data_IF_034258736067
#
_entry.id   IF_034258736067
#
_cell.length_a   1.000
_cell.length_b   1.000
_cell.length_c   1.000
_cell.angle_alpha   90.00
_cell.angle_beta   90.00
_cell.angle_gamma   90.00
#
_symmetry.space_group_name_H-M   'P 1'
#
loop_
_entity.id
_entity.type
_entity.pdbx_description
1 polymer ?
#
# COMPACT_ATOMS: atom_id res chain seq x y z
N UNK A 1 -3.98 -27.49 8.96
CA UNK A 1 -2.74 -26.34 9.07
C UNK A 1 -3.57 -25.40 7.72
N UNK A 2 -4.06 -24.08 8.14
CA UNK A 2 -4.78 -23.07 6.68
C UNK A 2 -3.51 -22.59 6.16
N UNK A 3 -3.64 -22.55 4.93
CA UNK A 3 -2.50 -21.74 4.38
C UNK A 3 -2.24 -20.76 4.26
N UNK A 4 -2.20 -19.67 5.26
CA UNK A 4 -2.28 -17.98 5.20
C UNK A 4 -1.73 -17.23 3.96
N UNK A 5 -0.55 -18.01 3.27
CA UNK A 5 -0.30 -17.01 1.96
C UNK A 5 -1.59 -17.15 0.78
N UNK A 6 -1.73 -18.78 0.89
CA UNK A 6 -3.14 -18.83 -0.27
C UNK A 6 -3.93 -18.02 0.67
N UNK A 7 -4.47 -17.68 1.95
CA UNK A 7 -6.08 -16.93 2.29
C UNK A 7 -5.53 -15.65 1.72
N UNK A 8 -4.13 -15.17 1.57
CA UNK A 8 -3.81 -13.75 1.50
C UNK A 8 -4.27 -13.17 0.16
N UNK A 9 -3.51 -14.29 -0.66
CA UNK A 9 -3.25 -14.78 -2.26
C UNK A 9 -5.06 -14.08 -3.13
N UNK A 10 -5.70 -15.09 -2.22
CA UNK A 10 -7.54 -14.68 -2.80
C UNK A 10 -8.05 -13.82 -2.40
N UNK A 11 -7.42 -12.71 -1.35
CA UNK A 11 -7.68 -11.65 -0.70
C UNK A 11 -7.07 -10.40 -1.60
N UNK A 12 -6.60 -10.49 -1.65
CA UNK A 12 -5.08 -9.22 -3.07
C UNK A 12 -6.17 -9.64 -4.25
N UNK A 13 -6.25 -11.06 -4.43
CA UNK A 13 -6.79 -11.29 -6.18
C UNK A 13 -8.54 -10.36 -6.05
N UNK A 14 -9.08 -10.65 -5.07
CA UNK A 14 -10.50 -10.33 -4.54
C UNK A 14 -10.31 -8.23 -4.70
N UNK A 15 -9.62 -7.63 -4.46
CA UNK A 15 -9.29 -6.89 -4.20
C UNK A 15 -9.02 -6.23 -5.33
N UNK A 16 -7.89 -6.77 -6.12
CA UNK A 16 -7.27 -6.38 -7.50
C UNK A 16 -7.37 -6.41 -9.11
N UNK A 17 -8.27 -7.78 -8.96
CA UNK A 17 -8.36 -8.12 -9.91
C UNK A 17 -9.53 -8.57 -10.17
N UNK A 18 -10.38 -9.55 -9.51
CA UNK A 18 -11.66 -9.59 -9.18
C UNK A 18 -12.79 -8.35 -8.99
N UNK A 19 -12.21 -7.33 -8.32
CA UNK A 19 -12.67 -6.35 -7.79
C UNK A 19 -14.38 -6.60 -7.26
N UNK A 20 -14.30 -7.89 -6.39
CA UNK A 20 -15.29 -8.26 -5.62
C UNK A 20 -15.71 -7.87 -4.16
N UNK A 21 -16.31 -7.42 -4.39
CA UNK A 21 -16.11 -6.37 -2.13
C UNK A 21 -16.82 -7.76 -1.45
N UNK A 22 -17.40 -8.88 -1.78
CA UNK A 22 -18.06 -9.85 -1.38
C UNK A 22 -16.96 -10.73 -0.70
N UNK A 23 -16.27 -11.23 -1.91
CA UNK A 23 -15.48 -12.01 -2.03
C UNK A 23 -14.29 -11.55 -1.16
N UNK A 24 -13.48 -10.36 -1.33
CA UNK A 24 -12.72 -9.41 -0.14
C UNK A 24 -13.61 -9.69 1.37
N UNK A 25 -14.43 -9.51 1.64
CA UNK A 25 -15.28 -9.73 2.93
C UNK A 25 -14.75 -11.02 3.50
N UNK A 26 -14.93 -11.76 2.14
CA UNK A 26 -15.41 -13.84 2.93
C UNK A 26 -13.64 -13.84 3.37
N UNK A 27 -12.98 -13.53 2.59
CA UNK A 27 -11.42 -13.40 3.11
C UNK A 27 -10.78 -13.23 4.89
N UNK A 28 -12.05 -12.28 5.24
CA UNK A 28 -12.12 -12.04 6.70
C UNK A 28 -12.79 -12.13 7.74
N UNK A 29 -12.40 -11.96 9.16
CA UNK A 29 -13.13 -12.22 9.99
C UNK A 29 -14.14 -11.53 10.29
N UNK A 30 -15.04 -11.98 11.45
CA UNK A 30 -16.06 -11.14 11.49
C UNK A 30 -16.24 -9.69 12.03
N UNK A 31 -15.41 -9.50 12.78
CA UNK A 31 -14.74 -8.47 12.86
C UNK A 31 -13.29 -7.86 12.66
N UNK A 32 -13.06 -7.63 11.42
CA UNK A 32 -11.60 -7.40 10.58
C UNK A 32 -11.31 -5.91 11.33
N UNK A 33 -10.12 -5.41 10.70
CA UNK A 33 -9.94 -3.55 10.54
C UNK A 33 -8.54 -3.42 9.44
N UNK A 34 -8.88 -2.50 8.68
CA UNK A 34 -8.07 -2.22 8.05
C UNK A 34 -6.99 -0.88 8.14
N UNK A 35 -5.87 -0.17 7.92
CA UNK A 35 -5.15 0.65 8.67
C UNK A 35 -3.96 0.94 7.43
N UNK A 36 -4.46 1.97 7.01
CA UNK A 36 -3.16 2.70 6.22
C UNK A 36 -2.51 3.61 7.05
N UNK A 37 -1.20 3.29 7.59
CA UNK A 37 -0.84 3.89 8.19
C UNK A 37 -0.65 5.90 8.17
N UNK A 38 0.03 5.80 7.21
CA UNK A 38 0.66 6.95 7.16
C UNK A 38 -0.95 8.43 6.86
N UNK A 39 -1.53 7.97 6.52
CA UNK A 39 -2.98 8.89 6.48
C UNK A 39 -4.15 8.61 7.26
N UNK A 40 -4.11 7.55 8.13
CA UNK A 40 -5.07 6.94 8.60
C UNK A 40 -6.32 6.19 8.27
N UNK A 41 -6.22 6.00 6.66
CA UNK A 41 -7.69 5.74 6.29
C UNK A 41 -7.78 4.25 6.29
N UNK A 42 -8.78 3.78 6.05
CA UNK A 42 -9.42 2.29 6.19
C UNK A 42 -10.43 2.41 7.00
N UNK A 43 -10.82 1.13 7.53
CA UNK A 43 -12.11 0.77 8.33
C UNK A 43 -11.73 0.05 9.67
N UNK A 44 -12.86 0.19 10.50
CA UNK A 44 -12.72 -1.04 12.11
C UNK A 44 -14.14 -1.56 11.74
N UNK A 45 -13.97 -2.88 12.28
CA UNK A 45 -15.27 -3.80 12.27
C UNK A 45 -15.55 -3.94 10.98
N UNK A 46 -16.83 -4.87 10.88
CA UNK A 46 -17.21 -5.78 9.37
C UNK A 46 -17.79 -4.43 8.60
N UNK A 47 -18.38 -3.59 9.28
CA UNK A 47 -19.19 -2.80 8.59
C UNK A 47 -18.30 -1.54 7.89
N UNK A 48 -17.18 -0.87 8.98
CA UNK A 48 -16.39 0.05 8.70
C UNK A 48 -15.34 -0.24 7.39
N UNK A 49 -15.06 -1.61 7.53
CA UNK A 49 -14.19 -1.90 6.59
C UNK A 49 -15.06 -1.92 5.61
N UNK A 50 -16.10 -2.90 4.87
CA UNK A 50 -16.81 -3.35 3.76
C UNK A 50 -17.51 -1.60 3.07
N UNK A 51 -17.56 -0.59 3.83
CA UNK A 51 -17.74 0.77 3.23
C UNK A 51 -16.32 1.72 2.83
N UNK A 52 -15.29 1.55 3.39
CA UNK A 52 -14.06 1.24 3.23
C UNK A 52 -13.43 0.93 1.67
N UNK A 53 -13.80 -0.21 1.70
CA UNK A 53 -13.55 -1.40 0.06
C UNK A 53 -14.56 -1.08 -0.46
N UNK A 54 -15.50 -0.72 -0.27
CA UNK A 54 -16.52 -0.45 -1.46
C UNK A 54 -16.73 0.74 -2.03
N UNK A 55 -16.16 1.96 -1.40
CA UNK A 55 -16.26 3.14 -1.84
C UNK A 55 -14.74 3.68 -1.75
N UNK A 56 -13.88 3.81 -1.33
CA UNK A 56 -12.58 4.05 -0.62
C UNK A 56 -11.25 3.30 -1.84
N UNK A 57 -11.99 2.21 -1.71
CA UNK A 57 -10.62 1.09 -2.38
C UNK A 57 -10.73 0.31 -3.86
N UNK A 58 -11.90 -0.36 -3.51
CA UNK A 58 -11.70 -1.50 -4.72
C UNK A 58 -12.39 -0.53 -5.97
N UNK A 59 -11.57 -0.52 -7.13
CA UNK A 59 -11.71 0.17 -8.14
C UNK A 59 -11.56 1.42 -8.41
N UNK A 60 -10.58 1.69 -7.27
CA UNK A 60 -10.56 3.13 -7.18
C UNK A 60 -8.82 3.68 -7.89
N UNK A 61 -8.38 2.54 -7.78
CA UNK A 61 -6.66 2.31 -8.31
C UNK A 61 -6.70 2.80 -9.70
N UNK A 62 -5.82 3.58 -9.87
CA UNK A 62 -5.77 4.02 -11.72
C UNK A 62 -5.32 2.75 -11.99
N UNK A 63 -5.34 2.34 -13.87
CA UNK A 63 -5.50 1.20 -14.50
C UNK A 63 -4.20 0.86 -14.97
N UNK A 64 -3.12 1.91 -14.50
CA UNK A 64 -1.83 1.56 -14.99
C UNK A 64 -1.05 1.14 -13.72
N UNK A 65 -1.90 0.98 -12.52
CA UNK A 65 -0.94 0.19 -11.12
C UNK A 65 -0.41 -0.70 -11.59
N UNK A 66 0.51 -1.08 -10.89
CA UNK A 66 1.41 -2.01 -10.62
C UNK A 66 1.86 -2.57 -9.64
N UNK A 67 1.84 -3.96 -9.37
CA UNK A 67 2.63 -4.26 -7.59
C UNK A 67 3.63 -5.44 -8.17
N UNK A 68 5.04 -5.01 -7.53
CA UNK A 68 5.87 -6.14 -7.61
C UNK A 68 6.42 -6.85 -6.27
N UNK A 69 6.23 -7.72 -6.26
CA UNK A 69 6.60 -8.55 -4.75
C UNK A 69 8.02 -8.16 -4.66
N UNK A 70 8.49 -8.26 -3.84
CA UNK A 70 10.09 -8.14 -3.46
C UNK A 70 10.67 -8.91 -2.36
N UNK A 71 9.49 -9.19 -1.23
CA UNK A 71 9.89 -10.12 -0.23
C UNK A 71 8.13 -10.70 0.43
N UNK A 72 8.34 -11.76 0.88
CA UNK A 72 6.87 -12.49 1.79
C UNK A 72 7.88 -13.20 3.06
N UNK A 73 7.14 -12.78 4.02
CA UNK A 73 7.32 -13.62 5.41
C UNK A 73 6.49 -14.12 5.88
N UNK A 74 6.45 -15.41 6.12
CA UNK A 74 4.78 -15.91 6.58
C UNK A 74 5.68 -16.60 7.92
N UNK A 75 4.78 -15.94 8.69
CA UNK A 75 4.72 -16.49 10.39
C UNK A 75 3.28 -17.44 10.95
N UNK A 76 3.13 -17.99 12.19
CA UNK A 76 2.41 -18.41 12.63
C UNK A 76 0.85 -17.65 12.54
N UNK A 77 0.74 -16.65 12.62
CA UNK A 77 -0.39 -16.02 12.65
C UNK A 77 -0.28 -14.88 11.63
N UNK A 78 0.63 -14.52 10.48
CA UNK A 78 0.78 -13.41 10.23
C UNK A 78 1.46 -13.89 8.68
N UNK A 79 1.44 -13.02 7.88
CA UNK A 79 1.93 -12.56 6.70
C UNK A 79 2.41 -10.99 6.56
N UNK A 80 3.63 -10.84 6.03
CA UNK A 80 4.57 -9.57 6.00
C UNK A 80 4.42 -9.41 4.61
N UNK A 81 4.43 -8.78 3.31
CA UNK A 81 4.69 -8.29 2.27
C UNK A 81 5.43 -7.19 2.02
N UNK A 82 6.62 -7.30 1.48
CA UNK A 82 7.44 -6.01 1.05
C UNK A 82 7.01 -5.87 -0.83
N UNK A 83 6.65 -4.75 -1.08
CA UNK A 83 5.56 -4.80 -2.65
C UNK A 83 6.45 -3.28 -2.80
N UNK A 84 6.86 -3.44 -4.28
CA UNK A 84 6.98 -2.00 -4.88
C UNK A 84 5.29 -1.96 -5.64
N UNK A 85 4.98 -0.48 -5.45
CA UNK A 85 3.57 -0.27 -6.32
C UNK A 85 4.29 1.12 -7.21
N UNK A 86 3.43 1.01 -8.54
CA UNK A 86 4.05 1.96 -9.55
C UNK A 86 2.28 2.60 -9.99
N UNK A 87 2.15 3.52 -10.17
CA UNK A 87 1.15 4.23 -10.90
C UNK A 87 0.80 6.10 -11.47
N UNK A 88 0.39 6.19 -12.10
CA UNK A 88 0.02 7.24 -12.44
C UNK A 88 -1.57 8.11 -11.74
N UNK A 89 -0.99 8.87 -10.65
CA UNK A 89 -2.03 9.61 -10.67
C UNK A 89 -2.82 10.37 -11.37
N UNK A 90 -3.63 9.73 -12.04
CA UNK A 90 -4.81 10.30 -12.93
C UNK A 90 -6.16 10.70 -12.73
N UNK A 91 -6.35 10.42 -11.60
CA UNK A 91 -8.02 10.11 -10.46
C UNK A 91 -7.30 10.66 -9.29
N UNK A 92 -8.85 11.10 -8.49
CA UNK A 92 -8.48 10.87 -7.02
C UNK A 92 -8.22 9.93 -5.97
N UNK A 93 -7.18 9.61 -5.37
CA UNK A 93 -6.69 8.65 -4.70
C UNK A 93 -6.75 9.06 -3.09
N UNK A 94 -8.15 8.65 -2.33
CA UNK A 94 -8.34 8.83 -1.01
C UNK A 94 -7.62 8.42 -0.12
N UNK A 95 -6.62 7.30 -0.57
CA UNK A 95 -5.83 5.86 0.36
C UNK A 95 -4.85 7.09 0.64
N UNK A 96 -4.04 7.22 -0.45
CA UNK A 96 -2.85 8.40 -0.16
C UNK A 96 -2.79 9.78 -0.29
N UNK A 97 -3.35 10.12 -1.34
CA UNK A 97 -3.67 11.46 -1.47
C UNK A 97 -5.26 12.05 -1.49
N UNK A 98 -5.92 11.72 -0.33
CA UNK A 98 -7.30 12.15 -0.05
C UNK A 98 -7.43 14.19 0.06
N UNK A 99 -8.48 14.09 -1.04
CA UNK A 99 -8.55 15.80 -1.50
C UNK A 99 -7.56 16.40 -2.22
N UNK A 100 -6.85 15.51 -3.03
CA UNK A 100 -6.07 16.23 -4.25
C UNK A 100 -6.33 16.09 -4.99
N UNK A 101 -6.77 16.86 -6.96
CA UNK A 101 -6.91 16.35 -7.67
C UNK A 101 -5.40 15.56 -8.45
N UNK A 102 -6.15 14.99 -9.70
CA UNK A 102 -4.98 14.30 -10.32
C UNK A 102 -3.87 15.12 -10.78
N UNK A 103 -2.58 14.88 -10.53
CA UNK A 103 -1.55 15.55 -10.89
C UNK A 103 -1.01 15.16 -12.18
N UNK A 104 -1.11 14.23 -12.50
CA UNK A 104 -0.66 13.05 -13.59
C UNK A 104 0.51 12.61 -13.66
N UNK A 105 1.06 12.54 -12.36
CA UNK A 105 2.33 12.25 -12.27
C UNK A 105 2.29 10.72 -12.25
N UNK A 106 3.62 10.11 -12.71
CA UNK A 106 4.32 8.88 -11.92
C UNK A 106 4.33 8.58 -10.31
N UNK A 107 4.14 7.82 -9.71
CA UNK A 107 4.28 7.54 -8.05
C UNK A 107 5.31 6.24 -8.31
N UNK A 108 6.46 6.06 -7.92
CA UNK A 108 6.98 4.66 -7.45
C UNK A 108 7.05 4.87 -5.72
N UNK A 109 6.71 3.73 -5.00
CA UNK A 109 6.68 3.93 -3.60
C UNK A 109 6.73 2.09 -3.10
N UNK A 110 7.60 2.22 -2.41
CA UNK A 110 7.85 1.33 -1.58
C UNK A 110 6.36 1.03 -0.60
N UNK A 111 6.02 -0.32 -0.20
CA UNK A 111 4.47 -0.68 0.63
C UNK A 111 5.23 -1.41 1.65
N UNK A 112 5.13 -1.78 2.90
CA UNK A 112 4.58 -2.90 3.69
C UNK A 112 3.51 -3.10 4.23
N UNK A 113 2.71 -4.34 3.74
CA UNK A 113 1.47 -4.58 4.15
C UNK A 113 2.12 -5.96 5.32
N UNK A 114 1.47 -5.72 6.30
CA UNK A 114 1.56 -6.65 7.73
C UNK A 114 0.29 -7.33 8.10
N UNK A 115 -0.54 -8.24 7.67
CA UNK A 115 -1.36 -8.89 7.73
C UNK A 115 -1.60 -9.89 8.80
N UNK A 116 -2.20 -9.59 9.53
CA UNK A 116 -2.72 -10.83 10.92
C UNK A 116 -3.72 -11.74 10.39
N UNK A 117 -3.74 -12.84 10.82
CA UNK A 117 -4.50 -13.54 10.87
C UNK A 117 -5.19 -14.93 12.27
N UNK A 118 -6.41 -14.85 11.87
CA UNK A 118 -7.33 -15.35 12.78
C UNK A 118 -8.23 -16.72 12.14
N UNK A 119 -7.86 -18.40 13.01
CA UNK A 119 -8.61 -18.98 12.56
C UNK A 119 -8.65 -18.84 10.77
N UNK A 120 -7.48 -18.82 10.41
CA UNK A 120 -7.46 -18.73 8.93
C UNK A 120 -7.90 -17.73 7.61
N UNK A 121 -8.44 -16.71 8.48
CA UNK A 121 -8.89 -15.84 8.00
C UNK A 121 -8.04 -14.27 8.28
N UNK A 122 -8.76 -13.42 7.46
CA UNK A 122 -7.84 -12.45 7.72
C UNK A 122 -8.38 -11.67 8.84
N UNK A 123 -7.15 -11.07 9.66
CA UNK A 123 -8.51 -10.22 11.18
C UNK A 123 -7.97 -8.67 10.69
N UNK A 124 -6.61 -8.68 10.33
CA UNK A 124 -6.75 -7.05 10.37
C UNK A 124 -5.32 -7.14 9.20
N UNK A 125 -5.26 -5.65 8.76
CA UNK A 125 -3.87 -5.03 7.62
C UNK A 125 -3.43 -3.90 8.11
N UNK A 126 -2.18 -3.73 8.21
CA UNK A 126 -1.60 -2.76 8.68
C UNK A 126 -0.51 -2.50 7.39
N UNK A 127 -0.89 -1.18 6.58
CA UNK A 127 -0.29 -0.58 5.36
C UNK A 127 0.52 0.48 5.74
N UNK A 128 1.84 0.22 5.60
CA UNK A 128 3.13 1.35 5.69
C UNK A 128 3.63 2.32 4.21
N UNK A 129 3.78 2.78 3.97
CA UNK A 129 4.76 3.55 3.30
C UNK A 129 5.43 4.89 3.22
N UNK A 130 6.06 5.17 2.40
CA UNK A 130 6.59 6.70 2.97
C UNK A 130 5.65 7.74 2.33
N UNK A 131 5.14 8.53 3.20
CA UNK A 131 4.14 9.45 2.77
C UNK A 131 4.77 10.88 2.02
N UNK A 132 6.07 11.29 2.42
CA UNK A 132 7.04 12.21 2.18
C UNK A 132 7.66 11.79 0.47
N UNK A 133 7.38 10.78 0.49
CA UNK A 133 8.15 10.47 -0.99
C UNK A 133 6.92 10.69 -2.09
N UNK A 134 5.67 10.24 -1.89
CA UNK A 134 4.33 10.11 -2.31
C UNK A 134 4.42 11.58 -2.58
N UNK A 135 4.46 12.72 -1.69
CA UNK A 135 4.23 14.11 -1.63
C UNK A 135 5.67 14.72 -2.61
N UNK A 136 6.34 14.13 -2.88
CA UNK A 136 7.78 14.95 -3.43
C UNK A 136 7.39 14.45 -4.80
N UNK A 137 6.63 13.18 -5.01
CA UNK A 137 6.63 12.60 -6.31
C UNK A 137 5.63 13.16 -7.12
N UNK A 138 4.57 13.69 -6.27
CA UNK A 138 2.92 14.12 -6.87
C UNK A 138 3.25 15.41 -7.21
N UNK A 139 4.60 16.13 -6.53
CA UNK A 139 5.26 17.99 -6.59
C UNK A 139 4.36 18.70 -5.86
N UNK A 140 4.08 18.38 -4.68
CA UNK A 140 3.10 18.71 -3.36
C UNK A 140 4.17 19.15 -2.30
N UNK A 141 5.47 18.47 -2.36
CA UNK A 141 6.14 18.53 -1.40
C UNK A 141 7.59 19.22 -2.17
N UNK A 142 7.96 20.08 -1.82
CA UNK A 142 9.44 20.99 -2.62
C UNK A 142 10.70 20.01 -1.38
N UNK A 143 11.52 19.17 -2.03
CA UNK A 143 12.49 18.52 -1.49
C UNK A 143 13.79 19.15 -1.70
N UNK A 144 13.96 20.53 -2.06
CA UNK A 144 15.50 20.97 -1.99
C UNK A 144 15.91 21.63 -0.60
N UNK A 145 15.19 21.09 0.17
CA UNK A 145 15.75 21.73 1.61
C UNK A 145 15.37 21.31 2.93
N UNK A 146 15.19 19.54 2.41
CA UNK A 146 14.00 18.87 3.22
C UNK A 146 15.25 17.22 2.80
N UNK A 147 15.34 16.30 4.22
CA UNK A 147 16.00 15.76 4.00
C UNK A 147 15.04 14.43 3.02
N UNK A 148 14.59 14.47 2.46
CA UNK A 148 13.57 13.27 1.55
C UNK A 148 13.78 12.72 -0.20
N UNK A 149 13.88 11.87 -0.32
CA UNK A 149 13.69 11.43 -1.97
C UNK A 149 12.44 11.17 -2.19
N UNK A 150 12.46 11.18 -3.94
CA UNK A 150 11.44 10.78 -4.57
C UNK A 150 11.56 9.55 -5.29
N UNK A 151 11.53 9.45 -6.32
CA UNK A 151 11.70 8.12 -6.80
C UNK A 151 12.45 6.74 -6.55
N UNK A 152 13.71 7.86 -6.52
CA UNK A 152 15.10 7.16 -6.06
C UNK A 152 14.79 6.08 -4.89
N UNK A 153 14.49 6.48 -3.84
CA UNK A 153 14.40 5.54 -2.80
C UNK A 153 13.68 4.20 -2.95
N UNK A 154 12.22 4.25 -4.24
CA UNK A 154 11.74 3.12 -4.74
C UNK A 154 13.48 2.15 -5.69
N UNK A 155 13.69 2.97 -6.41
CA UNK A 155 14.96 2.57 -7.12
C UNK A 155 16.12 1.98 -6.74
N UNK A 156 16.59 2.64 -5.46
CA UNK A 156 17.32 1.75 -4.40
C UNK A 156 17.07 0.77 -3.48
N UNK A 157 15.96 0.14 -3.37
CA UNK A 157 15.30 -1.06 -3.06
C UNK A 157 15.21 -2.12 -4.09
N UNK A 158 15.52 -1.86 -5.12
CA UNK A 158 15.19 -2.56 -6.49
C UNK A 158 16.11 -2.94 -6.99
N UNK A 159 17.56 -1.80 -6.88
CA UNK A 159 19.01 -1.78 -7.43
C UNK A 159 19.92 -1.72 -5.90
N UNK A 160 20.33 -2.97 -5.54
CA UNK A 160 21.46 -2.91 -4.34
C UNK A 160 22.55 -1.96 -4.55
N UNK A 161 23.02 -2.11 -5.89
CA UNK A 161 24.17 -1.47 -6.60
C UNK A 161 24.06 0.30 -6.09
N UNK A 162 23.49 0.79 -6.28
CA UNK A 162 22.76 2.07 -6.36
C UNK A 162 23.71 2.90 -5.09
N UNK A 163 24.29 3.98 -4.93
CA UNK A 163 24.86 4.64 -3.59
C UNK A 163 24.09 5.00 -3.04
N UNK A 164 24.84 4.73 -1.58
CA UNK A 164 23.61 4.98 -0.41
C UNK A 164 24.20 6.36 0.21
N UNK A 165 23.73 6.97 1.15
CA UNK A 165 24.18 8.03 1.70
C UNK A 165 24.04 9.67 0.85
N UNK A 166 23.28 9.59 -0.30
CA UNK A 166 23.61 10.72 -0.96
C UNK A 166 23.08 12.04 -0.06
N UNK A 167 22.20 11.72 0.69
CA UNK A 167 21.44 13.05 1.36
C UNK A 167 23.10 13.65 2.61
N UNK A 168 23.74 12.93 2.77
CA UNK A 168 25.12 13.18 3.56
C UNK A 168 25.71 14.10 2.59
N UNK A 169 25.50 14.45 1.65
CA UNK A 169 26.50 14.95 0.79
C UNK A 169 26.02 16.81 0.33
N UNK A 170 24.25 16.42 0.90
CA UNK A 170 24.06 18.20 0.49
C UNK A 170 23.77 18.94 1.75
N UNK A 171 24.15 18.38 2.62
CA UNK A 171 24.59 19.17 3.67
C UNK A 171 25.55 20.36 4.22
N UNK A 172 26.06 21.07 2.84
CA UNK A 172 27.18 21.85 3.29
C UNK A 172 26.91 23.08 2.89
#
# INVERSE_FOLDING_TARGET
MNDLAATFDAHVQAEFQDLDLEATMATMTADPYVHHVPTITGGNGAAGVRDFYGHHFIGQWPDDTETRQVSRTIGEDQVVDELMMTFTHDRELEIMLPGIPPTGRRIAVPVVVVVGFKDGKVSHEHIYWDQATVLVQAGLLDSSDLPVLGAEQAEALLDQQRPKNELFETTT
#
